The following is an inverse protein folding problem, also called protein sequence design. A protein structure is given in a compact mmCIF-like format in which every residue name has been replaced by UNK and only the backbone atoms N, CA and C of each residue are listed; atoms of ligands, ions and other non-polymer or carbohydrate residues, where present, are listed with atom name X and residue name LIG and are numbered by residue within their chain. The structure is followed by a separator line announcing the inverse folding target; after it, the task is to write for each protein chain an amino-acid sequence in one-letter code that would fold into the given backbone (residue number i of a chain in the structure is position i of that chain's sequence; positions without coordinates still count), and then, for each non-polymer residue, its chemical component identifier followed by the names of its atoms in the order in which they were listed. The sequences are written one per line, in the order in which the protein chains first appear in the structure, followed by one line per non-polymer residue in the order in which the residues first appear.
data_IF_711538090926
#
_entry.id   IF_711538090926
#
_cell.length_a   1.000
_cell.length_b   1.000
_cell.length_c   1.000
_cell.angle_alpha   90.00
_cell.angle_beta   90.00
_cell.angle_gamma   90.00
#
_symmetry.space_group_name_H-M   'P 1'
#
loop_
_entity.id
_entity.type
_entity.pdbx_description
1 polymer ?
#
# COMPACT_ATOMS: atom_id res chain seq x y z
N UNK A 1 26.18 51.27 -21.40
CA UNK A 1 25.05 50.72 -20.78
C UNK A 1 24.08 49.73 -21.14
N UNK A 2 24.84 48.62 -22.86
CA UNK A 2 23.62 48.14 -23.51
C UNK A 2 23.97 46.82 -23.43
N UNK A 3 25.06 46.18 -23.06
CA UNK A 3 25.57 45.02 -23.16
C UNK A 3 24.99 43.93 -22.08
N UNK A 4 24.93 44.70 -20.58
CA UNK A 4 24.29 43.62 -19.71
C UNK A 4 22.67 43.06 -19.66
N UNK A 5 21.84 43.56 -20.78
CA UNK A 5 20.58 43.38 -21.34
C UNK A 5 20.00 41.73 -21.69
N UNK A 6 21.31 41.57 -22.32
CA UNK A 6 21.21 40.42 -23.70
C UNK A 6 21.80 39.18 -22.79
N UNK A 7 22.64 39.10 -21.52
CA UNK A 7 22.96 38.14 -20.45
C UNK A 7 21.92 37.43 -19.65
N UNK A 8 21.23 38.34 -19.30
CA UNK A 8 20.35 37.82 -18.16
C UNK A 8 19.14 37.16 -18.71
N UNK A 9 18.49 37.25 -20.03
CA UNK A 9 17.11 36.70 -20.86
C UNK A 9 17.55 35.11 -20.67
N UNK A 10 18.37 35.02 -21.05
CA UNK A 10 19.22 33.24 -21.16
C UNK A 10 19.53 32.51 -19.98
N UNK A 11 19.61 33.34 -19.13
CA UNK A 11 20.24 32.82 -17.73
C UNK A 11 18.94 32.93 -16.80
N UNK A 12 17.99 33.65 -17.00
CA UNK A 12 16.49 33.36 -16.41
C UNK A 12 15.77 32.16 -17.19
N UNK A 13 15.73 31.95 -18.04
CA UNK A 13 15.34 31.32 -18.77
C UNK A 13 15.76 29.71 -18.55
N UNK A 14 16.90 29.39 -18.66
CA UNK A 14 17.74 28.35 -17.54
C UNK A 14 17.25 27.63 -16.29
N UNK A 15 17.26 29.02 -15.23
CA UNK A 15 16.71 29.02 -14.34
C UNK A 15 15.12 28.46 -14.11
N UNK A 16 14.40 29.10 -15.16
CA UNK A 16 12.81 28.60 -15.20
C UNK A 16 12.65 27.08 -15.63
N UNK A 17 13.33 27.03 -16.41
CA UNK A 17 13.38 25.65 -17.07
C UNK A 17 14.30 24.00 -15.95
N UNK A 18 15.35 24.76 -14.93
CA UNK A 18 15.71 23.68 -13.98
C UNK A 18 14.48 23.51 -12.70
N UNK A 19 13.85 24.51 -12.69
CA UNK A 19 12.49 24.48 -11.46
C UNK A 19 11.06 23.39 -11.34
N UNK A 20 10.71 23.61 -13.14
CA UNK A 20 9.78 23.05 -13.37
C UNK A 20 9.77 21.21 -13.22
N UNK A 21 10.72 20.74 -13.21
CA UNK A 21 10.87 18.54 -13.34
C UNK A 21 10.70 18.70 -11.61
N UNK A 22 10.95 19.41 -10.69
CA UNK A 22 11.29 18.91 -9.01
C UNK A 22 9.62 19.21 -8.41
N UNK A 23 8.76 19.89 -9.12
CA UNK A 23 7.52 20.21 -8.81
C UNK A 23 6.52 19.02 -9.47
N UNK A 24 6.58 18.22 -10.23
CA UNK A 24 6.25 16.66 -10.98
C UNK A 24 6.64 15.66 -9.92
N UNK A 25 7.26 15.99 -9.21
CA UNK A 25 7.86 14.26 -8.66
C UNK A 25 6.33 13.34 -7.65
N UNK A 26 5.73 13.18 -8.47
CA UNK A 26 4.71 12.34 -8.15
C UNK A 26 5.35 10.76 -7.34
N UNK A 27 4.76 10.30 -6.56
CA UNK A 27 4.88 9.36 -5.64
C UNK A 27 3.99 8.18 -5.60
N UNK A 28 4.03 7.54 -7.34
CA UNK A 28 2.88 6.67 -7.40
C UNK A 28 3.16 5.05 -6.85
N UNK A 29 2.08 4.85 -6.14
CA UNK A 29 2.13 3.52 -5.07
C UNK A 29 1.33 2.23 -5.86
N UNK A 30 0.46 2.92 -7.02
CA UNK A 30 -0.37 1.97 -7.51
C UNK A 30 0.38 1.16 -9.24
N UNK A 31 1.43 1.35 -9.37
CA UNK A 31 2.41 1.29 -10.74
C UNK A 31 3.36 0.48 -10.39
N UNK A 32 3.83 -0.07 -11.45
CA UNK A 32 5.35 -1.12 -11.66
C UNK A 32 6.33 0.09 -12.25
N UNK A 33 7.59 0.20 -11.22
CA UNK A 33 8.28 1.18 -11.36
C UNK A 33 9.46 0.69 -12.35
N UNK A 34 9.76 1.05 -13.13
CA UNK A 34 11.52 0.29 -13.57
C UNK A 34 12.66 -0.12 -13.28
N UNK A 35 12.38 -0.12 -11.91
CA UNK A 35 13.37 -0.96 -11.31
C UNK A 35 13.04 -2.09 -10.72
N UNK A 36 11.63 -2.53 -10.95
CA UNK A 36 10.81 -3.26 -10.37
C UNK A 36 11.52 -5.05 -10.51
N UNK A 37 11.96 -5.92 -9.98
CA UNK A 37 12.31 -7.16 -10.39
C UNK A 37 11.08 -7.92 -11.72
N UNK A 38 11.99 -8.88 -11.90
CA UNK A 38 11.35 -9.18 -13.40
C UNK A 38 9.78 -10.39 -13.11
N UNK A 39 10.05 -10.99 -11.52
CA UNK A 39 8.63 -11.75 -11.51
C UNK A 39 7.24 -10.48 -10.68
N UNK A 40 7.56 -9.01 -10.67
CA UNK A 40 6.39 -8.05 -10.51
C UNK A 40 5.76 -7.72 -11.64
N UNK A 41 5.83 -8.49 -12.62
CA UNK A 41 5.25 -8.41 -14.07
C UNK A 41 3.46 -8.76 -13.90
N UNK A 42 3.06 -8.10 -13.99
CA UNK A 42 1.35 -7.66 -13.80
C UNK A 42 0.90 -9.60 -15.19
N UNK A 43 -0.01 -10.72 -14.28
CA UNK A 43 -0.12 -11.79 -14.70
C UNK A 43 -1.61 -11.67 -16.15
N UNK A 44 -1.72 -12.47 -17.19
CA UNK A 44 -2.39 -12.87 -17.79
C UNK A 44 -3.87 -12.58 -17.62
N UNK A 45 -4.00 -12.77 -16.69
CA UNK A 45 -5.95 -12.65 -16.24
C UNK A 45 -5.96 -11.37 -14.96
N UNK A 46 -7.66 -11.22 -15.00
CA UNK A 46 -7.44 -10.08 -13.91
C UNK A 46 -7.88 -10.70 -13.18
N UNK A 47 -8.12 -9.83 -11.74
CA UNK A 47 -8.24 -9.92 -10.41
C UNK A 47 -9.25 -9.90 -9.87
N UNK A 48 -10.09 -11.18 -9.61
CA UNK A 48 -11.46 -10.82 -8.95
C UNK A 48 -11.49 -11.08 -7.21
N UNK A 49 -12.22 -10.17 -6.61
CA UNK A 49 -12.30 -10.11 -5.24
C UNK A 49 -13.69 -10.94 -4.65
N UNK A 50 -13.76 -11.60 -4.28
CA UNK A 50 -15.08 -12.27 -2.98
C UNK A 50 -14.85 -12.39 -1.31
N UNK A 51 -16.06 -11.44 -1.24
CA UNK A 51 -15.84 -11.62 0.77
C UNK A 51 -16.76 -12.81 0.85
N UNK A 52 -15.67 -13.99 1.64
CA UNK A 52 -16.46 -15.36 2.12
C UNK A 52 -16.58 -14.88 3.98
N UNK A 53 -17.93 -15.60 4.84
CA UNK A 53 -17.45 -15.23 6.07
C UNK A 53 -17.63 -16.66 5.89
N UNK A 54 -16.37 -17.25 7.02
CA UNK A 54 -15.83 -18.42 7.90
C UNK A 54 -16.20 -18.67 9.35
N UNK A 55 -16.21 -19.93 10.06
CA UNK A 55 -16.37 -19.47 11.61
C UNK A 55 -15.22 -21.11 11.49
N UNK A 56 -14.05 -20.12 12.86
CA UNK A 56 -13.05 -20.83 13.20
C UNK A 56 -13.66 -21.59 14.41
N UNK A 57 -14.02 -22.92 15.13
CA UNK A 57 -14.98 -23.26 16.30
C UNK A 57 -13.88 -23.30 17.56
N UNK A 58 -14.42 -23.57 18.41
CA UNK A 58 -13.80 -23.75 19.47
C UNK A 58 -12.52 -23.06 20.02
N UNK A 59 -12.67 -21.55 19.46
CA UNK A 59 -10.96 -20.65 19.94
C UNK A 59 -11.07 -20.04 20.87
N UNK A 60 -9.89 -20.33 21.95
CA UNK A 60 -8.97 -19.58 22.99
C UNK A 60 -9.74 -18.07 22.59
N UNK A 61 -10.82 -17.47 23.71
CA UNK A 61 -11.27 -16.38 23.88
C UNK A 61 -10.13 -15.37 25.03
N UNK A 62 -9.44 -14.82 23.96
CA UNK A 62 -7.86 -14.37 24.73
C UNK A 62 -8.51 -13.10 25.47
N UNK A 63 -9.83 -11.93 24.69
CA UNK A 63 -10.11 -11.12 25.08
C UNK A 63 -10.85 -11.06 26.49
N UNK A 64 -11.63 -12.80 26.74
CA UNK A 64 -12.34 -12.86 28.00
C UNK A 64 -10.95 -13.23 28.66
N UNK A 65 -9.56 -13.41 28.63
CA UNK A 65 -8.76 -13.87 29.86
C UNK A 65 -8.19 -12.17 30.72
N UNK A 66 -8.28 -11.85 32.17
CA UNK A 66 -7.71 -10.92 32.81
C UNK A 66 -5.75 -11.14 32.90
N UNK A 67 -5.07 -10.51 32.47
CA UNK A 67 -3.86 -10.60 32.26
C UNK A 67 -3.22 -10.41 34.24
N UNK A 68 -3.61 -9.89 34.72
CA UNK A 68 -3.39 -10.30 36.27
C UNK A 68 -4.12 -11.08 37.13
N UNK A 69 -5.49 -11.37 36.75
CA UNK A 69 -5.86 -12.91 37.80
C UNK A 69 -5.11 -14.04 37.83
N UNK A 70 -5.27 -15.05 38.79
CA UNK A 70 -4.83 -16.46 38.63
C UNK A 70 -5.50 -17.01 37.08
N UNK A 71 -4.12 -18.07 36.71
CA UNK A 71 -4.92 -18.49 35.39
C UNK A 71 -5.99 -19.25 35.76
N UNK A 72 -7.22 -19.11 34.82
CA UNK A 72 -8.49 -19.90 34.89
C UNK A 72 -8.34 -21.37 34.75
N UNK A 73 -8.79 -22.14 35.69
CA UNK A 73 -8.57 -23.96 35.39
C UNK A 73 -9.33 -24.34 34.02
N UNK A 74 -9.94 -23.75 33.39
CA UNK A 74 -10.31 -24.20 32.06
C UNK A 74 -10.23 -22.48 31.54
N UNK A 75 -10.02 -22.72 29.67
CA UNK A 75 -9.94 -21.58 29.35
C UNK A 75 -11.20 -21.04 28.43
N UNK A 76 -11.52 -19.66 28.63
CA UNK A 76 -12.43 -19.46 27.90
C UNK A 76 -12.56 -19.47 26.50
N UNK A 77 -13.87 -20.15 25.58
CA UNK A 77 -14.00 -19.97 24.43
C UNK A 77 -14.63 -19.70 23.60
N UNK A 78 -14.61 -19.69 22.19
CA UNK A 78 -16.06 -18.98 21.24
C UNK A 78 -15.94 -19.54 19.92
N UNK A 79 -16.57 -19.44 19.14
CA UNK A 79 -16.57 -19.47 17.12
C UNK A 79 -16.51 -18.18 17.21
N UNK A 80 -14.83 -18.62 16.49
CA UNK A 80 -14.84 -16.87 16.22
C UNK A 80 -15.46 -16.32 14.53
N UNK A 81 -15.92 -15.81 14.10
CA UNK A 81 -15.95 -15.41 12.84
C UNK A 81 -15.26 -14.49 12.60
N UNK A 82 -14.89 -15.17 10.79
CA UNK A 82 -13.50 -14.32 10.05
C UNK A 82 -14.38 -14.30 8.89
N UNK A 83 -14.62 -12.73 8.53
CA UNK A 83 -14.92 -12.57 7.14
C UNK A 83 -13.21 -11.83 6.23
N UNK A 84 -13.22 -12.77 5.35
CA UNK A 84 -12.04 -13.07 4.48
C UNK A 84 -12.43 -12.94 3.13
N UNK A 85 -11.45 -12.03 2.25
CA UNK A 85 -11.19 -11.68 1.14
C UNK A 85 -10.68 -12.64 0.63
N UNK A 86 -11.08 -13.13 -0.90
CA UNK A 86 -10.72 -13.86 -1.80
C UNK A 86 -10.40 -13.19 -2.59
N UNK A 87 -8.96 -13.08 -3.03
CA UNK A 87 -8.22 -12.60 -4.15
C UNK A 87 -8.20 -13.82 -5.29
N UNK A 88 -8.78 -13.73 -6.51
CA UNK A 88 -8.74 -15.25 -7.14
C UNK A 88 -8.19 -14.93 -9.25
N UNK A 89 -7.74 -15.27 -9.84
CA UNK A 89 -7.92 -14.96 -11.17
C UNK A 89 -8.96 -15.26 -11.56
N UNK A 90 -9.79 -13.86 -12.45
CA UNK A 90 -10.72 -13.97 -12.79
C UNK A 90 -10.69 -13.99 -14.56
N UNK A 91 -11.59 -14.49 -14.80
CA UNK A 91 -11.71 -14.88 -16.49
C UNK A 91 -12.61 -13.44 -17.20
#
# INVERSE_FOLDING_TARGET
MRSQRYLLAPVLAMMAGLTAPMAMAENRIDTQLPNAPDMAAYGNMGVGVRQIDLVNTDQIDILAIDPKAPKPETMPRYDRPLAVEVWYPAA
#
